data_IF_728651595922
#
_entry.id   IF_728651595922
#
_cell.length_a   1.000
_cell.length_b   1.000
_cell.length_c   1.000
_cell.angle_alpha   90.00
_cell.angle_beta   90.00
_cell.angle_gamma   90.00
#
_symmetry.space_group_name_H-M   'P 1'
#
loop_
_entity.id
_entity.type
_entity.pdbx_description
1 polymer ?
#
# COMPACT_ATOMS: atom_id res chain seq x y z
N UNK A 1 4.43 31.60 10.36
CA UNK A 1 3.59 30.23 11.27
C UNK A 1 2.21 29.32 10.85
N UNK A 2 1.18 30.16 11.04
CA UNK A 2 -0.32 29.06 10.67
C UNK A 2 -0.25 28.04 9.09
N UNK A 3 -0.23 29.46 8.60
CA UNK A 3 -0.01 28.85 7.29
C UNK A 3 0.86 27.97 6.80
N UNK A 4 2.16 27.81 7.79
CA UNK A 4 3.12 26.98 6.92
C UNK A 4 3.09 25.31 7.50
N UNK A 5 2.38 25.63 8.77
CA UNK A 5 2.08 24.38 9.74
C UNK A 5 0.81 23.78 8.72
N UNK A 6 -0.29 25.06 8.40
CA UNK A 6 -1.61 24.08 7.66
C UNK A 6 -1.06 23.96 6.32
N UNK A 7 0.04 24.31 5.53
CA UNK A 7 0.74 24.00 4.17
C UNK A 7 1.32 22.31 4.45
N UNK A 8 1.83 22.11 5.56
CA UNK A 8 2.78 21.12 6.15
C UNK A 8 1.71 19.70 6.42
N UNK A 9 0.59 19.88 6.76
CA UNK A 9 -0.71 18.92 7.22
C UNK A 9 -1.28 18.54 5.89
N UNK A 10 -1.69 19.45 4.75
CA UNK A 10 -2.07 18.75 3.76
C UNK A 10 -1.37 17.98 2.91
N UNK A 11 0.40 18.78 2.49
CA UNK A 11 1.40 17.57 1.98
C UNK A 11 1.62 16.58 2.63
N UNK A 12 1.60 16.45 3.96
CA UNK A 12 1.42 15.28 4.77
C UNK A 12 0.27 13.74 4.46
N UNK A 13 -1.12 14.54 4.41
CA UNK A 13 -1.85 13.79 4.43
C UNK A 13 -2.21 13.38 2.50
N UNK A 14 -1.07 14.40 1.88
CA UNK A 14 -1.13 14.02 0.37
C UNK A 14 -0.52 12.47 0.31
N UNK A 15 0.68 12.88 0.48
CA UNK A 15 1.96 12.06 0.54
C UNK A 15 1.37 10.80 1.30
N UNK A 16 0.71 10.78 2.32
CA UNK A 16 0.11 9.32 2.71
C UNK A 16 -1.01 8.74 1.74
N UNK A 17 -2.10 9.58 1.64
CA UNK A 17 -2.70 8.73 0.53
C UNK A 17 -2.38 8.50 -0.59
N UNK A 18 -1.02 9.19 -1.14
CA UNK A 18 -0.37 8.28 -2.60
C UNK A 18 0.04 7.55 -2.16
N UNK A 19 1.22 6.95 -1.03
CA UNK A 19 1.54 6.00 -0.49
C UNK A 19 0.98 4.51 -0.60
N UNK A 20 -0.13 4.99 -0.10
CA UNK A 20 -1.47 4.13 0.59
C UNK A 20 -1.84 3.49 -1.30
N UNK A 21 -2.09 4.22 -1.70
CA UNK A 21 -2.96 4.11 -3.12
C UNK A 21 -1.55 3.08 -3.96
N UNK A 22 -0.30 3.75 -3.71
CA UNK A 22 0.80 3.01 -4.54
C UNK A 22 0.75 1.21 -3.99
N UNK A 23 0.51 1.28 -2.70
CA UNK A 23 0.89 0.08 -1.65
C UNK A 23 -0.52 -0.97 -2.24
N UNK A 24 -1.45 -0.35 -2.08
CA UNK A 24 -2.52 -1.18 -2.34
C UNK A 24 -2.73 -1.36 -3.76
N UNK A 25 -2.04 -0.91 -4.63
CA UNK A 25 -2.14 -1.34 -6.02
C UNK A 25 -0.85 -2.70 -6.39
N UNK A 26 -0.02 -2.13 -5.63
CA UNK A 26 1.04 -3.25 -5.88
C UNK A 26 0.10 -4.55 -5.22
N UNK A 27 0.15 -4.83 -3.70
CA UNK A 27 -1.06 -6.04 -2.80
C UNK A 27 -1.99 -6.38 -4.07
N UNK A 28 -2.75 -5.61 -5.24
CA UNK A 28 -3.64 -6.04 -5.52
C UNK A 28 -3.33 -7.18 -7.05
N UNK A 29 -1.93 -6.56 -7.28
CA UNK A 29 -1.14 -7.04 -8.42
C UNK A 29 -0.49 -8.25 -7.75
N UNK A 30 -0.12 -8.49 -6.43
CA UNK A 30 0.27 -9.72 -5.47
C UNK A 30 -1.03 -10.63 -5.95
N UNK A 31 -2.35 -10.28 -5.60
CA UNK A 31 -3.50 -10.91 -5.60
C UNK A 31 -3.75 -11.64 -6.74
N UNK A 32 -3.83 -10.92 -7.70
CA UNK A 32 -4.19 -11.59 -9.04
C UNK A 32 -2.93 -12.78 -9.32
N UNK A 33 -2.19 -12.49 -9.17
CA UNK A 33 -0.72 -13.76 -9.43
C UNK A 33 -1.27 -14.90 -8.86
N UNK A 34 -1.57 -14.40 -7.55
CA UNK A 34 -1.75 -15.65 -6.51
C UNK A 34 -2.88 -16.65 -6.71
N UNK A 35 -4.19 -15.85 -7.50
CA UNK A 35 -5.03 -16.77 -7.61
C UNK A 35 -4.97 -17.08 -8.66
N UNK A 36 -4.01 -17.09 -10.25
CA UNK A 36 -4.08 -17.94 -11.15
C UNK A 36 -2.99 -19.41 -10.64
N UNK A 37 -2.03 -18.69 -9.42
CA UNK A 37 -0.98 -20.37 -9.05
C UNK A 37 -1.80 -20.91 -7.96
N UNK A 38 -2.85 -20.31 -7.49
CA UNK A 38 -3.62 -21.37 -5.98
C UNK A 38 -4.17 -22.40 -7.41
N UNK A 39 -4.53 -22.97 -8.44
CA UNK A 39 -5.06 -23.26 -9.45
C UNK A 39 -3.78 -24.86 -9.34
N UNK A 40 -2.74 -23.92 -9.94
CA UNK A 40 -1.05 -24.89 -9.95
C UNK A 40 -0.64 -25.69 -8.83
N UNK A 41 -1.00 -24.37 -7.63
CA UNK A 41 -0.48 -25.38 -6.33
C UNK A 41 -1.36 -26.34 -6.17
N UNK A 42 -2.60 -26.42 -6.40
CA UNK A 42 -3.29 -27.89 -6.30
C UNK A 42 -3.03 -28.90 -7.05
N UNK A 43 -3.01 -28.55 -8.19
CA UNK A 43 -2.79 -29.40 -9.28
C UNK A 43 -1.29 -30.15 -9.48
N UNK A 44 -0.40 -29.19 -9.29
CA UNK A 44 0.77 -29.92 -10.37
C UNK A 44 1.51 -28.71 -9.05
N UNK A 45 2.21 -28.73 -7.67
CA UNK A 45 2.67 -27.89 -6.57
C UNK A 45 4.10 -27.94 -7.04
N UNK A 46 4.66 -29.57 -7.67
CA UNK A 46 5.86 -29.35 -8.27
C UNK A 46 6.71 -28.78 -9.49
N UNK A 47 5.54 -28.15 -9.94
CA UNK A 47 5.76 -27.36 -11.69
C UNK A 47 6.71 -26.49 -11.54
N UNK A 48 7.55 -25.94 -11.88
CA UNK A 48 8.56 -25.36 -11.87
C UNK A 48 8.32 -23.55 -12.37
N UNK A 49 8.66 -23.08 -11.72
CA UNK A 49 8.43 -21.55 -11.39
C UNK A 49 9.63 -20.78 -11.75
N UNK A 50 9.28 -19.75 -12.67
CA UNK A 50 10.91 -19.18 -12.46
C UNK A 50 10.35 -17.25 -12.04
N UNK A 51 11.06 -17.02 -10.87
CA UNK A 51 11.07 -15.64 -10.35
C UNK A 51 11.88 -14.58 -11.31
N UNK A 52 11.78 -13.71 -11.99
CA UNK A 52 12.62 -12.79 -12.35
C UNK A 52 13.25 -12.03 -11.23
N UNK A 53 14.59 -11.65 -10.83
CA UNK A 53 15.23 -10.96 -10.28
C UNK A 53 16.54 -9.97 -10.85
N UNK A 54 15.88 -9.28 -10.78
CA UNK A 54 17.56 -7.99 -11.67
C UNK A 54 18.20 -8.73 -13.29
N UNK A 55 16.96 -9.18 -13.72
CA UNK A 55 17.12 -9.78 -15.48
C UNK A 55 17.56 -11.18 -15.30
N UNK A 56 17.93 -12.10 -14.09
CA UNK A 56 17.75 -13.08 -13.81
C UNK A 56 16.64 -14.30 -13.78
N UNK A 57 16.56 -15.15 -14.14
CA UNK A 57 15.51 -15.91 -13.73
C UNK A 57 15.59 -16.51 -13.18
N UNK A 58 15.51 -17.58 -12.05
CA UNK A 58 15.70 -18.44 -11.00
C UNK A 58 14.76 -19.31 -10.79
N UNK A 59 14.91 -20.53 -11.02
CA UNK A 59 14.04 -21.85 -10.69
C UNK A 59 13.47 -22.02 -9.12
N UNK A 60 12.28 -21.81 -9.01
CA UNK A 60 11.99 -22.17 -8.05
C UNK A 60 10.58 -23.64 -8.57
N UNK A 61 9.70 -24.09 -7.22
CA UNK A 61 8.41 -24.72 -7.68
C UNK A 61 7.28 -23.91 -7.20
N UNK A 62 5.82 -24.21 -7.73
CA UNK A 62 4.84 -23.22 -7.36
C UNK A 62 4.97 -23.32 -5.64
N UNK A 63 5.07 -24.86 -5.07
CA UNK A 63 4.59 -24.63 -4.23
C UNK A 63 5.83 -23.85 -2.78
N UNK A 64 6.82 -23.64 -3.42
CA UNK A 64 7.87 -22.72 -2.86
C UNK A 64 7.47 -21.01 -2.95
N UNK A 65 7.00 -21.26 -3.96
CA UNK A 65 6.53 -19.28 -5.00
C UNK A 65 5.26 -18.93 -4.06
N UNK A 66 4.33 -19.97 -4.12
CA UNK A 66 3.17 -19.62 -3.40
C UNK A 66 2.84 -19.01 -2.11
N UNK A 67 3.66 -19.15 -1.05
CA UNK A 67 4.09 -18.94 -0.07
C UNK A 67 4.58 -17.76 0.24
N UNK A 68 5.60 -17.15 -0.08
CA UNK A 68 6.22 -16.33 -0.65
C UNK A 68 5.45 -15.52 -1.23
N UNK A 69 4.83 -15.40 -2.31
CA UNK A 69 4.15 -14.20 -2.55
C UNK A 69 3.06 -13.94 -1.63
N UNK A 70 2.32 -14.61 -1.03
CA UNK A 70 1.17 -14.24 -0.14
C UNK A 70 2.12 -13.23 1.19
N UNK A 71 3.04 -14.22 2.23
CA UNK A 71 3.86 -13.08 2.58
C UNK A 71 3.96 -11.99 2.20
N UNK A 72 4.49 -11.57 1.21
CA UNK A 72 4.72 -10.24 0.40
C UNK A 72 4.01 -9.28 0.88
N UNK A 73 2.41 -10.05 -0.20
CA UNK A 73 0.97 -9.11 0.02
C UNK A 73 0.81 -8.76 1.23
N UNK A 74 0.65 -9.63 2.16
CA UNK A 74 0.43 -9.05 3.63
C UNK A 74 0.97 -8.31 4.10
N UNK A 75 2.57 -8.40 4.28
CA UNK A 75 3.26 -7.41 4.36
C UNK A 75 3.11 -5.86 4.04
N UNK A 76 2.51 -5.90 2.54
CA UNK A 76 1.99 -5.11 1.84
C UNK A 76 0.63 -4.23 2.43
N UNK A 77 -0.03 -5.42 2.63
CA UNK A 77 -1.73 -4.89 3.76
C UNK A 77 -1.64 -4.31 5.07
N UNK A 78 -0.63 -5.02 5.89
CA UNK A 78 -0.36 -4.45 6.71
C UNK A 78 0.50 -2.71 6.92
N UNK A 79 1.31 -2.75 5.73
CA UNK A 79 1.89 -1.46 5.78
C UNK A 79 0.89 -0.66 5.12
N UNK A 80 -0.03 -0.77 4.33
CA UNK A 80 -1.11 -0.27 4.15
C UNK A 80 -2.06 0.41 5.83
N UNK A 81 -2.65 -0.25 6.33
CA UNK A 81 -2.90 -0.64 7.32
C UNK A 81 -2.81 0.13 8.58
N UNK A 82 -1.68 0.24 8.42
CA UNK A 82 -0.46 0.84 9.37
C UNK A 82 -1.08 2.60 8.74
N UNK A 83 -0.64 2.95 7.21
CA UNK A 83 -0.43 4.03 7.03
C UNK A 83 -2.12 5.05 6.89
N UNK A 84 -2.64 4.18 7.10
CA UNK A 84 -4.06 4.17 6.98
C UNK A 84 -4.23 4.82 8.65
N UNK A 85 -4.07 4.22 9.60
CA UNK A 85 -4.09 4.71 10.31
C UNK A 85 -3.42 6.12 11.29
N UNK A 86 -2.19 6.23 10.69
CA UNK A 86 -1.53 7.36 10.49
C UNK A 86 -2.22 8.70 10.06
N UNK A 87 -2.73 8.38 8.86
CA UNK A 87 -3.48 8.89 7.65
C UNK A 87 -4.43 9.78 8.80
N UNK A 88 -5.44 8.80 9.20
CA UNK A 88 -6.51 9.49 9.92
C UNK A 88 -6.39 10.16 11.39
N UNK A 89 -5.24 9.64 12.00
CA UNK A 89 -4.25 10.64 13.27
C UNK A 89 -4.56 11.81 12.04
N UNK A 90 -3.72 12.19 11.71
CA UNK A 90 -3.07 13.14 11.14
C UNK A 90 -3.99 14.28 10.45
N UNK A 91 -5.20 13.74 9.98
CA UNK A 91 -6.53 14.24 9.75
C UNK A 91 -7.36 14.76 10.57
N UNK A 92 -7.15 13.81 11.82
CA UNK A 92 -8.07 14.78 12.88
C UNK A 92 -7.04 15.76 13.78
N UNK A 93 -5.56 15.81 14.04
CA UNK A 93 -5.20 17.03 14.21
C UNK A 93 -4.94 17.98 13.39
N UNK A 94 -5.12 17.99 11.54
CA UNK A 94 -5.09 18.72 10.84
C UNK A 94 -6.26 19.70 11.21
N UNK A 95 -8.06 19.12 11.09
CA UNK A 95 -9.20 19.11 11.64
C UNK A 95 -9.55 20.30 13.00
N UNK A 96 -8.56 19.50 13.89
CA UNK A 96 -8.39 19.90 15.06
C UNK A 96 -7.59 21.72 14.91
N UNK A 97 -6.82 21.66 14.15
CA UNK A 97 -5.98 22.85 14.21
C UNK A 97 -6.82 23.95 13.18
N UNK A 98 -7.87 23.19 12.08
CA UNK A 98 -8.51 24.06 11.32
C UNK A 98 -9.31 25.13 11.99
N UNK A 99 -10.31 24.00 13.42
CA UNK A 99 -11.21 25.05 14.09
C UNK A 99 -10.60 25.26 15.34
N UNK A 100 -9.18 25.55 15.24
CA UNK A 100 -8.67 26.17 16.55
C UNK A 100 -8.43 27.70 15.84
N UNK A 101 -7.99 27.80 14.68
CA UNK A 101 -7.42 29.22 13.81
C UNK A 101 -8.76 29.77 13.09
N UNK A 102 -9.87 28.84 13.12
CA UNK A 102 -11.05 28.88 12.15
C UNK A 102 -10.84 29.30 10.71
N UNK A 103 -9.55 28.75 10.36
CA UNK A 103 -9.54 28.23 8.77
C UNK A 103 -10.51 27.75 8.06
N UNK A 104 -10.99 28.91 7.02
CA UNK A 104 -12.13 28.92 6.66
C UNK A 104 -11.87 27.98 5.10
N UNK A 105 -12.41 27.11 4.51
CA UNK A 105 -12.40 26.14 3.28
C UNK A 105 -12.89 27.88 2.10
N UNK A 106 -11.87 28.04 1.28
CA UNK A 106 -12.20 28.78 0.43
C UNK A 106 -12.81 28.25 -0.72
N UNK A 107 -14.30 28.44 -0.81
CA UNK A 107 -15.02 28.42 -1.83
C UNK A 107 -14.27 28.95 -3.06
N UNK A 108 -14.31 27.90 -4.07
CA UNK A 108 -13.27 28.61 -5.08
C UNK A 108 -14.63 29.24 -5.48
N UNK A 109 -14.67 29.72 -6.88
CA UNK A 109 -15.73 30.34 -8.21
C UNK A 109 -16.08 29.00 -8.53
#
# INVERSE_FOLDING_TARGET
>A
EVLQTFNRYQSDLRNLAGKIGELESEADEHGLVLTTLNEALTEEPDRKCFRLIGGVLVERTVKDVVPALTMNRDGILQAVGNLAEQYKTKEKEHDAFKELYKIRPVAGP
#
